data_IF_251100938927
#
_entry.id   IF_251100938927
#
_cell.length_a   1.000
_cell.length_b   1.000
_cell.length_c   1.000
_cell.angle_alpha   90.00
_cell.angle_beta   90.00
_cell.angle_gamma   90.00
#
_symmetry.space_group_name_H-M   'P 1'
#
loop_
_entity.id
_entity.type
_entity.pdbx_description
1 polymer ?
#
# COMPACT_ATOMS: atom_id res chain seq x y z
N UNK A 1 -24.46 -13.64 -0.65
CA UNK A 1 -23.58 -13.50 1.12
C UNK A 1 -23.15 -12.23 1.33
N UNK A 2 -23.78 -11.81 2.59
CA UNK A 2 -23.50 -10.46 2.75
C UNK A 2 -21.57 -10.53 3.04
N UNK A 3 -20.84 -9.74 2.66
CA UNK A 3 -19.63 -9.48 2.89
C UNK A 3 -19.81 -8.46 4.37
N UNK A 4 -19.23 -9.26 5.53
CA UNK A 4 -18.49 -8.50 6.62
C UNK A 4 -18.81 -6.81 6.33
N UNK A 5 -18.91 -5.92 7.69
CA UNK A 5 -18.85 -4.61 7.15
C UNK A 5 -17.20 -4.22 7.39
N UNK A 6 -16.88 -4.95 8.13
CA UNK A 6 -15.22 -5.02 8.61
C UNK A 6 -14.30 -5.43 7.30
N UNK A 7 -14.82 -6.53 6.40
CA UNK A 7 -13.92 -6.59 5.28
C UNK A 7 -14.29 -5.72 4.79
N UNK A 8 -15.67 -5.17 4.38
CA UNK A 8 -15.72 -4.26 3.14
C UNK A 8 -14.84 -3.09 3.21
N UNK A 9 -14.72 -2.47 4.48
CA UNK A 9 -13.74 -1.10 4.77
C UNK A 9 -12.41 -1.40 4.85
N UNK A 10 -12.15 -2.85 5.22
CA UNK A 10 -10.59 -3.21 5.02
C UNK A 10 -10.65 -3.14 3.13
N UNK A 11 -11.21 -3.81 2.55
CA UNK A 11 -11.00 -3.62 0.69
C UNK A 11 -10.98 -2.19 0.55
N UNK A 12 -11.82 -1.03 0.66
CA UNK A 12 -11.88 0.34 0.70
C UNK A 12 -10.76 0.71 1.22
N UNK A 13 -10.59 1.02 2.09
CA UNK A 13 -9.15 1.75 2.72
C UNK A 13 -7.57 1.07 1.58
N UNK A 14 -7.56 0.19 1.77
CA UNK A 14 -6.44 -0.81 1.13
C UNK A 14 -6.37 -0.11 -0.63
N UNK A 15 -7.86 -0.60 -1.40
CA UNK A 15 -7.46 0.42 -2.47
C UNK A 15 -7.59 1.80 -2.74
N UNK A 16 -8.15 2.47 -1.38
CA UNK A 16 -7.83 3.89 -1.57
C UNK A 16 -6.84 4.22 -1.53
N UNK A 17 -5.53 3.30 -0.43
CA UNK A 17 -4.26 3.67 -0.29
C UNK A 17 -3.52 3.07 -1.52
N UNK A 18 -3.41 1.95 -2.08
CA UNK A 18 -3.00 1.66 -3.55
C UNK A 18 -3.17 2.63 -4.55
N UNK A 19 -4.69 3.42 -4.77
CA UNK A 19 -4.74 4.33 -5.59
C UNK A 19 -3.71 5.93 -5.46
N UNK A 20 -3.59 6.24 -4.07
CA UNK A 20 -2.54 7.22 -3.69
C UNK A 20 -1.37 6.92 -4.06
N UNK A 21 -1.03 5.92 -3.69
CA UNK A 21 0.43 5.13 -4.17
C UNK A 21 0.62 5.23 -5.68
N UNK A 22 -0.55 4.55 -6.48
CA UNK A 22 -0.60 4.70 -8.11
C UNK A 22 -0.07 6.58 -8.26
N UNK A 23 -1.08 7.11 -7.45
CA UNK A 23 -1.23 9.01 -8.33
C UNK A 23 0.27 9.65 -7.11
N UNK A 24 0.85 8.89 -6.58
CA UNK A 24 2.31 9.84 -5.93
C UNK A 24 3.21 8.97 -7.04
N UNK A 25 3.23 7.90 -7.47
CA UNK A 25 4.09 7.70 -8.54
C UNK A 25 3.79 8.60 -9.69
N UNK A 26 2.80 8.44 -10.02
CA UNK A 26 2.11 9.78 -11.27
C UNK A 26 2.58 10.86 -11.13
N UNK A 27 2.87 11.61 -10.01
CA UNK A 27 2.93 12.77 -9.83
C UNK A 27 4.49 13.60 -9.01
N UNK A 28 4.86 12.00 -9.15
CA UNK A 28 6.64 12.26 -8.23
C UNK A 28 7.52 12.81 -9.78
N UNK A 29 8.23 13.76 -9.14
CA UNK A 29 8.90 14.55 -10.30
C UNK A 29 10.28 13.43 -10.80
N UNK A 30 9.96 13.48 -11.99
CA UNK A 30 11.19 12.80 -13.20
C UNK A 30 12.01 13.55 -13.77
N UNK A 31 12.57 14.43 -13.26
CA UNK A 31 13.53 15.36 -13.85
C UNK A 31 15.05 14.89 -13.63
N UNK A 32 15.77 14.45 -14.58
CA UNK A 32 16.60 13.65 -15.02
C UNK A 32 17.93 14.75 -14.15
N UNK A 33 18.45 14.13 -13.24
CA UNK A 33 19.98 14.74 -12.25
C UNK A 33 21.17 13.96 -12.48
N UNK A 34 22.57 14.82 -12.34
CA UNK A 34 23.32 13.82 -12.49
C UNK A 34 23.46 12.68 -11.42
N UNK A 35 22.70 12.33 -10.73
CA UNK A 35 22.73 11.43 -9.44
C UNK A 35 21.44 10.35 -9.74
N UNK A 36 20.56 10.90 -10.81
CA UNK A 36 19.54 10.23 -11.13
C UNK A 36 19.14 9.98 -12.91
N UNK A 37 19.82 8.92 -13.48
CA UNK A 37 19.85 8.49 -14.55
C UNK A 37 18.45 8.12 -15.37
N UNK A 38 17.70 8.08 -16.44
CA UNK A 38 16.26 8.13 -16.95
C UNK A 38 16.11 6.33 -17.15
N UNK A 39 17.02 5.78 -17.09
CA UNK A 39 16.98 4.32 -16.52
C UNK A 39 16.51 3.93 -15.14
N UNK A 40 17.00 4.35 -13.65
CA UNK A 40 16.56 4.40 -12.64
C UNK A 40 14.91 5.10 -12.30
N UNK A 41 15.06 5.88 -12.77
CA UNK A 41 13.46 6.89 -12.94
C UNK A 41 12.65 5.33 -13.61
N UNK A 42 12.91 5.04 -14.92
CA UNK A 42 11.64 4.52 -15.48
C UNK A 42 11.85 2.98 -15.04
N UNK A 43 12.92 2.08 -14.23
CA UNK A 43 13.03 1.06 -13.42
C UNK A 43 12.26 0.87 -11.73
N UNK A 44 12.31 2.31 -11.48
CA UNK A 44 11.64 2.62 -9.85
C UNK A 44 10.19 2.81 -10.53
N UNK A 45 9.50 3.10 -11.08
CA UNK A 45 8.42 3.43 -11.77
C UNK A 45 7.78 2.20 -11.49
N UNK A 46 8.49 0.87 -12.44
CA UNK A 46 7.55 -0.27 -13.38
C UNK A 46 7.83 -1.13 -11.99
N UNK A 47 8.93 -1.25 -10.98
CA UNK A 47 8.66 -1.85 -9.84
C UNK A 47 6.86 -1.27 -8.75
N UNK A 48 7.35 -0.53 -8.76
CA UNK A 48 6.33 0.36 -8.02
C UNK A 48 5.03 0.36 -8.44
N UNK A 49 5.10 0.06 -9.82
CA UNK A 49 4.11 -0.54 -10.74
C UNK A 49 3.29 -1.97 -10.45
N UNK A 50 4.30 -2.59 -10.59
CA UNK A 50 4.25 -3.86 -10.46
C UNK A 50 3.44 -4.42 -9.08
N UNK A 51 4.61 -3.63 -7.63
CA UNK A 51 4.33 -3.79 -6.66
C UNK A 51 2.51 -3.74 -6.46
N UNK A 52 2.46 -2.21 -6.49
CA UNK A 52 0.36 -1.86 -6.57
C UNK A 52 -0.20 -3.29 -7.09
N UNK A 53 -0.10 -3.67 -8.30
CA UNK A 53 -0.51 -4.72 -8.79
C UNK A 53 -0.44 -5.55 -8.10
N UNK A 54 0.48 -6.47 -7.90
CA UNK A 54 0.64 -7.50 -6.20
C UNK A 54 -0.30 -7.63 -4.99
N UNK A 55 -0.06 -5.85 -4.66
CA UNK A 55 -0.77 -5.62 -3.56
C UNK A 55 -2.01 -5.38 -3.68
N UNK A 56 -3.11 -4.84 -4.74
CA UNK A 56 -3.93 -5.54 -5.34
C UNK A 56 -4.70 -6.46 -5.36
N UNK A 57 -4.04 -7.86 -5.93
CA UNK A 57 -4.10 -9.01 -5.80
C UNK A 57 -4.30 -9.55 -4.56
N UNK A 58 -3.24 -8.85 -3.42
CA UNK A 58 -3.46 -9.89 -2.09
C UNK A 58 -4.36 -9.05 -1.58
N UNK A 59 -5.09 -8.22 -1.80
CA UNK A 59 -6.24 -7.38 -0.93
C UNK A 59 -7.56 -8.03 -1.55
N UNK A 60 -7.62 -8.66 -2.66
CA UNK A 60 -8.71 -9.50 -3.59
C UNK A 60 -8.58 -10.80 -3.45
N UNK A 61 -7.40 -11.30 -3.01
CA UNK A 61 -7.35 -12.55 -2.27
C UNK A 61 -7.71 -12.77 -1.25
N UNK A 62 -7.62 -11.75 -0.05
CA UNK A 62 -8.04 -11.63 1.27
C UNK A 62 -9.39 -11.75 1.30
N UNK A 63 -9.91 -10.44 0.84
CA UNK A 63 -11.53 -10.28 1.23
C UNK A 63 -12.28 -11.14 0.30
N UNK A 64 -12.14 -11.91 -0.94
CA UNK A 64 -12.60 -12.97 -1.67
C UNK A 64 -12.10 -14.20 -1.60
N UNK A 65 -10.98 -14.91 -1.03
CA UNK A 65 -10.95 -16.31 -0.71
C UNK A 65 -10.89 -16.59 0.43
N UNK A 66 -10.85 -15.90 1.37
CA UNK A 66 -11.36 -16.33 3.18
C UNK A 66 -9.65 -16.73 3.51
N UNK A 67 -8.54 -16.31 2.58
CA UNK A 67 -7.72 -16.28 3.13
C UNK A 67 -6.92 -15.28 4.21
N UNK A 68 -6.26 -15.99 5.22
CA UNK A 68 -5.55 -14.84 6.16
C UNK A 68 -4.03 -15.01 6.16
N UNK A 69 -3.33 -15.61 5.18
CA UNK A 69 -1.83 -15.27 4.46
C UNK A 69 -1.50 -14.11 4.40
N UNK A 70 -2.43 -13.22 3.74
CA UNK A 70 -2.30 -11.78 2.19
C UNK A 70 -2.03 -11.26 3.54
N UNK A 71 -2.97 -11.04 4.45
CA UNK A 71 -2.83 -10.21 5.45
C UNK A 71 -1.87 -10.03 6.43
N UNK A 72 -0.86 -11.21 6.65
CA UNK A 72 0.52 -10.94 7.18
C UNK A 72 1.17 -10.65 5.70
N UNK A 73 1.36 -10.75 4.75
CA UNK A 73 2.12 -10.14 3.46
C UNK A 73 1.71 -8.40 3.38
N UNK A 74 0.43 -8.21 3.69
CA UNK A 74 0.10 -6.68 3.40
C UNK A 74 0.72 -6.56 4.60
N UNK A 75 0.76 -6.44 6.22
CA UNK A 75 1.01 -6.01 7.16
C UNK A 75 2.80 -6.13 6.79
N UNK A 76 3.68 -7.19 6.44
CA UNK A 76 4.68 -6.93 6.27
C UNK A 76 5.03 -5.65 5.20
N UNK A 77 4.74 -5.53 4.08
CA UNK A 77 4.60 -5.06 2.75
C UNK A 77 4.29 -3.56 3.77
N UNK A 78 3.59 -2.84 4.43
CA UNK A 78 3.12 -1.74 4.91
C UNK A 78 4.87 -1.21 6.35
N UNK A 79 5.44 -2.44 6.99
CA UNK A 79 6.35 -2.43 7.94
C UNK A 79 7.57 -1.77 6.53
N UNK A 80 7.81 -2.54 5.57
CA UNK A 80 8.91 -1.89 4.90
C UNK A 80 8.75 -0.66 3.41
N UNK A 81 7.76 -0.51 4.17
CA UNK A 81 7.52 1.00 3.48
C UNK A 81 7.23 2.03 4.54
N UNK A 82 7.20 2.07 5.39
CA UNK A 82 7.51 2.92 6.89
C UNK A 82 9.10 3.23 6.81
N UNK A 83 9.62 1.82 7.09
CA UNK A 83 11.51 1.86 7.09
C UNK A 83 11.50 2.51 5.88
N UNK A 84 11.48 2.20 4.35
CA UNK A 84 11.64 3.05 3.10
C UNK A 84 11.74 4.62 3.29
N UNK A 85 10.00 5.05 3.69
CA UNK A 85 9.31 6.07 3.92
C UNK A 85 10.02 7.37 5.01
N UNK A 86 10.85 6.74 5.84
CA UNK A 86 11.49 6.95 7.14
C UNK A 86 13.09 7.54 6.81
N UNK A 87 13.61 6.78 5.73
CA UNK A 87 14.89 7.16 4.92
C UNK A 87 14.88 8.15 4.39
N UNK A 88 13.77 8.41 3.33
CA UNK A 88 13.12 8.97 2.31
C UNK A 88 12.98 10.44 2.79
N UNK A 89 12.09 10.48 4.07
CA UNK A 89 12.25 11.92 4.78
C UNK A 89 13.35 12.29 5.61
N UNK A 90 13.89 11.04 6.20
CA UNK A 90 15.85 11.63 6.49
C UNK A 90 16.39 12.13 5.51
N UNK A 91 16.51 11.66 4.27
CA UNK A 91 17.66 12.14 3.44
C UNK A 91 17.20 13.42 2.65
N UNK A 92 15.66 13.47 2.11
CA UNK A 92 15.24 14.73 1.10
C UNK A 92 14.38 15.44 1.87
N UNK A 93 13.88 15.07 3.12
CA UNK A 93 12.88 15.70 3.75
C UNK A 93 11.56 16.11 3.18
N UNK A 94 9.90 16.57 3.59
CA UNK A 94 9.02 16.56 3.57
C UNK A 94 8.61 17.11 2.12
N UNK A 95 8.88 16.28 1.24
CA UNK A 95 8.26 16.80 -0.25
C UNK A 95 6.64 16.50 -0.54
N UNK A 96 6.18 16.66 -1.74
CA UNK A 96 4.67 16.06 -1.92
C UNK A 96 4.33 14.61 -2.07
N UNK A 97 5.53 14.43 -2.80
CA UNK A 97 5.64 12.42 -2.80
C UNK A 97 5.67 12.09 -1.44
N UNK A 98 6.37 11.92 -0.62
CA UNK A 98 6.22 11.68 0.56
C UNK A 98 5.43 12.06 1.44
N UNK A 99 4.59 12.71 1.27
CA UNK A 99 3.62 13.56 1.76
C UNK A 99 2.19 12.40 1.76
N UNK A 100 2.23 11.99 0.30
CA UNK A 100 1.05 11.22 -0.48
C UNK A 100 1.29 10.05 0.31
N UNK A 101 2.71 9.43 0.43
CA UNK A 101 2.82 8.18 0.74
C UNK A 101 2.83 8.12 2.39
N UNK A 102 2.87 9.10 2.80
CA UNK A 102 2.55 9.30 4.49
C UNK A 102 0.91 9.35 4.95
N UNK A 103 0.02 9.77 4.06
CA UNK A 103 -1.22 9.29 4.34
C UNK A 103 -1.51 7.99 3.97
N UNK A 104 -1.22 7.48 2.67
CA UNK A 104 -1.47 6.24 2.32
C UNK A 104 -0.99 5.36 3.56
N UNK A 105 0.14 5.01 3.93
CA UNK A 105 0.21 4.18 4.84
C UNK A 105 -0.46 4.03 6.26
N UNK A 106 -1.04 5.53 6.90
CA UNK A 106 -2.00 5.96 7.75
C UNK A 106 -3.42 5.19 7.00
N UNK A 107 -4.08 5.21 5.59
CA UNK A 107 -4.66 4.25 5.60
C UNK A 107 -4.75 3.10 5.57
N UNK A 108 -3.52 2.24 4.47
CA UNK A 108 -3.52 1.30 5.06
C UNK A 108 -3.13 0.53 6.05
N UNK A 109 -2.41 1.57 7.00
CA UNK A 109 -2.91 0.65 8.70
C UNK A 109 -3.91 0.70 9.38
N UNK A 110 -5.16 1.48 8.93
CA UNK A 110 -6.70 1.71 9.37
C UNK A 110 -7.32 0.16 8.73
N UNK A 111 -7.16 0.28 7.31
CA UNK A 111 -7.56 -0.80 6.55
C UNK A 111 -7.20 -2.15 7.59
N UNK A 112 -5.82 -2.41 7.66
CA UNK A 112 -5.27 -3.33 8.08
C UNK A 112 -5.88 -3.87 9.42
N UNK A 113 -6.06 -2.88 10.13
CA UNK A 113 -6.78 -2.40 11.54
C UNK A 113 -8.48 -3.22 11.65
N UNK A 114 -9.04 -3.08 10.25
CA UNK A 114 -10.23 -3.74 10.37
C UNK A 114 -10.18 -4.66 10.02
N UNK A 115 -9.11 -5.53 9.43
CA UNK A 115 -8.89 -6.80 9.00
C UNK A 115 -8.54 -7.84 10.16
N UNK A 116 -8.42 -7.33 11.33
CA UNK A 116 -7.95 -8.08 12.74
C UNK A 116 -8.96 -7.82 13.38
N UNK A 117 -9.90 -6.93 13.25
CA UNK A 117 -11.41 -6.39 14.29
C UNK A 117 -12.34 -7.24 14.22
N UNK A 118 -13.47 -7.16 14.84
CA UNK A 118 -14.67 -7.54 14.85
C UNK A 118 -14.99 -9.03 14.14
N UNK A 119 -15.84 -8.56 13.54
CA UNK A 119 -16.40 -9.67 12.33
C UNK A 119 -15.62 -10.50 10.89
N UNK A 120 -14.44 -9.74 11.29
CA UNK A 120 -13.42 -9.46 9.62
C UNK A 120 -12.79 -11.36 10.22
N UNK A 121 -12.55 -10.76 11.95
CA UNK A 121 -11.63 -12.14 12.14
C UNK A 121 -12.44 -13.22 12.11
N UNK A 122 -13.53 -13.99 12.43
CA UNK A 122 -14.12 -14.83 12.34
C UNK A 122 -14.49 -14.95 10.42
N UNK A 123 -14.49 -14.00 9.82
CA UNK A 123 -14.40 -14.53 8.28
C UNK A 123 -12.99 -14.69 7.83
N UNK A 124 -12.06 -14.23 8.39
CA UNK A 124 -10.30 -14.71 8.16
C UNK A 124 -10.14 -15.96 8.45
N UNK A 125 -10.44 -16.58 9.60
CA UNK A 125 -10.88 -17.89 10.32
C UNK A 125 -11.56 -18.79 10.15
N UNK A 126 -12.28 -18.73 9.63
CA UNK A 126 -13.86 -19.60 9.12
C UNK A 126 -13.42 -20.78 7.84
#
# INVERSE_FOLDING_TARGET
>A
MNLPRNVFWFEVLLYSSLTLDALSVALADRTPTEARTEQMITGDTLIAGVMILVLMYFVWLAAQRRKNWPRWALVAALVLSVISLVQVIGDLGLELDSGIEVVSCIVTTAGLYFSFTGDAQGWFNA
#
